data_IF_275729743316
#
_entry.id   IF_275729743316
#
_cell.length_a   1.000
_cell.length_b   1.000
_cell.length_c   1.000
_cell.angle_alpha   90.00
_cell.angle_beta   90.00
_cell.angle_gamma   90.00
#
_symmetry.space_group_name_H-M   'P 1'
#
loop_
_entity.id
_entity.type
_entity.pdbx_description
1 polymer ?
#
# COMPACT_ATOMS: atom_id res chain seq x y z
N UNK A 1 -5.52 -11.65 9.18
CA UNK A 1 -6.00 -11.09 8.41
C UNK A 1 -7.55 -12.02 7.85
N UNK A 2 -7.41 -13.43 7.98
CA UNK A 2 -8.63 -14.49 7.59
C UNK A 2 -10.20 -14.05 8.71
N UNK A 3 -9.67 -13.69 9.65
CA UNK A 3 -10.86 -13.62 10.58
C UNK A 3 -11.29 -12.10 9.99
N UNK A 4 -11.08 -11.41 10.09
CA UNK A 4 -11.05 -9.96 9.27
C UNK A 4 -11.93 -9.62 8.35
N UNK A 5 -11.17 -10.49 7.15
CA UNK A 5 -12.26 -10.27 6.15
C UNK A 5 -13.02 -11.17 5.83
N UNK A 6 -13.43 -12.19 6.72
CA UNK A 6 -14.47 -12.69 6.83
C UNK A 6 -15.79 -12.34 7.60
N UNK A 7 -15.46 -11.98 8.61
CA UNK A 7 -16.15 -11.27 9.63
C UNK A 7 -16.17 -9.82 10.05
N UNK A 8 -15.67 -9.42 8.89
CA UNK A 8 -15.32 -7.43 9.21
C UNK A 8 -14.74 -7.38 10.29
N UNK A 9 -14.53 -6.05 10.66
CA UNK A 9 -13.81 -5.17 12.29
C UNK A 9 -14.54 -5.70 13.21
N UNK A 10 -15.90 -5.06 12.88
CA UNK A 10 -16.87 -5.00 14.40
C UNK A 10 -17.01 -6.39 14.12
N UNK A 11 -17.60 -7.65 13.45
CA UNK A 11 -17.75 -9.11 13.65
C UNK A 11 -16.48 -9.90 14.60
N UNK A 12 -15.55 -9.45 14.62
CA UNK A 12 -14.46 -10.22 15.04
C UNK A 12 -13.84 -9.55 16.74
N UNK A 13 -13.40 -10.82 17.16
CA UNK A 13 -12.54 -10.37 18.31
C UNK A 13 -11.41 -10.75 18.67
N UNK A 14 -10.79 -10.80 19.60
CA UNK A 14 -9.50 -11.13 19.97
C UNK A 14 -9.38 -12.40 20.38
N UNK A 15 -10.35 -12.78 21.19
CA UNK A 15 -10.82 -14.23 21.58
C UNK A 15 -11.17 -15.21 20.14
N UNK A 16 -11.74 -14.70 19.30
CA UNK A 16 -11.97 -15.31 18.00
C UNK A 16 -10.72 -15.97 17.23
N UNK A 17 -10.06 -14.78 17.26
CA UNK A 17 -8.74 -14.89 16.51
C UNK A 17 -7.39 -16.09 17.18
N UNK A 18 -7.50 -15.56 18.86
CA UNK A 18 -6.92 -16.43 19.62
C UNK A 18 -6.85 -17.97 19.53
N UNK A 19 -8.34 -18.41 19.29
CA UNK A 19 -9.00 -19.51 19.17
C UNK A 19 -8.90 -20.31 17.96
N UNK A 20 -8.91 -19.53 16.96
CA UNK A 20 -8.18 -20.26 15.81
C UNK A 20 -6.85 -20.25 15.94
N UNK A 21 -5.93 -19.36 15.59
CA UNK A 21 -4.64 -19.64 16.15
C UNK A 21 -3.96 -20.29 16.84
N UNK A 22 -5.12 -21.04 18.12
CA UNK A 22 -4.14 -21.93 18.91
C UNK A 22 -3.45 -21.44 19.88
N UNK A 23 -3.42 -20.00 20.22
CA UNK A 23 -2.39 -19.34 20.94
C UNK A 23 -3.71 -18.64 22.69
N UNK A 24 -2.89 -18.80 23.54
CA UNK A 24 -3.32 -18.09 24.60
C UNK A 24 -3.74 -16.77 24.37
N UNK A 25 -4.80 -16.12 25.11
CA UNK A 25 -5.61 -14.81 24.67
C UNK A 25 -4.51 -13.86 25.52
N UNK A 26 -3.62 -14.45 26.63
CA UNK A 26 -2.73 -13.80 27.19
C UNK A 26 -1.74 -13.52 26.07
N UNK A 27 -1.01 -14.28 26.12
CA UNK A 27 0.06 -14.24 24.71
C UNK A 27 -0.49 -12.52 23.45
N UNK A 28 -1.83 -12.95 23.09
CA UNK A 28 -2.05 -11.60 22.10
C UNK A 28 -1.66 -10.32 22.32
N UNK A 29 -2.70 -10.40 23.67
CA UNK A 29 -3.00 -9.06 24.79
C UNK A 29 -1.34 -8.71 24.47
N UNK A 30 -0.35 -9.28 25.31
CA UNK A 30 1.48 -9.08 25.61
C UNK A 30 1.68 -8.63 24.32
N UNK A 31 1.41 -9.31 23.21
CA UNK A 31 2.55 -8.65 21.95
C UNK A 31 1.81 -7.83 20.95
N UNK A 32 0.38 -7.76 21.28
CA UNK A 32 -0.14 -6.44 20.42
C UNK A 32 -1.17 -5.59 20.82
N UNK A 33 -1.20 -5.78 22.41
CA UNK A 33 -1.95 -4.97 23.40
C UNK A 33 -3.82 -4.47 21.97
N UNK A 34 -4.49 -4.18 21.82
CA UNK A 34 -5.57 -3.96 21.55
C UNK A 34 -5.91 -4.56 19.70
N UNK A 35 -7.56 -4.96 19.72
CA UNK A 35 -7.59 -5.58 18.30
C UNK A 35 -7.25 -4.71 17.45
N UNK A 36 -7.28 -3.19 17.58
CA UNK A 36 -7.06 -2.57 16.59
C UNK A 36 -5.04 -2.60 16.09
N UNK A 37 -4.13 -2.43 17.22
CA UNK A 37 -3.16 -2.52 17.09
C UNK A 37 -2.58 -3.84 16.39
N UNK A 38 -3.26 -5.29 16.74
CA UNK A 38 -3.51 -6.55 16.25
C UNK A 38 -3.73 -6.25 14.58
N UNK A 39 -4.69 -5.66 14.55
CA UNK A 39 -5.14 -5.22 12.84
C UNK A 39 -4.12 -4.80 12.05
N UNK A 40 -3.17 -3.47 12.68
CA UNK A 40 -2.33 -2.66 12.65
C UNK A 40 -1.21 -3.47 12.06
N UNK A 41 -1.13 -4.77 13.25
CA UNK A 41 0.48 -5.29 12.86
C UNK A 41 0.16 -6.32 11.98
N UNK A 42 -1.40 -6.66 11.75
CA UNK A 42 -1.20 -7.38 10.34
C UNK A 42 -0.94 -6.71 8.97
N UNK A 43 -1.54 -5.59 8.92
CA UNK A 43 -1.29 -4.92 7.71
C UNK A 43 0.31 -4.01 7.41
N UNK A 44 0.96 -3.59 8.72
CA UNK A 44 2.16 -3.80 8.37
C UNK A 44 3.14 -5.05 7.66
N UNK A 45 3.11 -5.60 8.26
CA UNK A 45 3.48 -7.23 7.88
C UNK A 45 3.34 -7.39 6.01
N UNK A 46 2.45 -6.62 5.87
CA UNK A 46 1.51 -7.31 4.48
C UNK A 46 2.30 -5.80 3.54
N UNK A 47 2.80 -4.85 4.09
CA UNK A 47 3.06 -3.46 3.20
C UNK A 47 4.76 -3.72 3.45
N UNK A 48 5.28 -4.19 4.78
CA UNK A 48 6.64 -4.66 4.74
C UNK A 48 7.31 -5.54 3.60
N UNK A 49 6.71 -6.50 2.68
CA UNK A 49 6.95 -7.13 1.53
C UNK A 49 7.40 -6.10 0.50
N UNK A 50 7.02 -5.02 0.68
CA UNK A 50 6.81 -4.15 -0.61
C UNK A 50 8.30 -2.64 -0.24
N UNK A 51 7.95 -2.06 1.22
CA UNK A 51 8.88 -0.86 1.97
C UNK A 51 10.19 -2.00 1.56
N UNK A 52 10.77 -2.83 2.78
CA UNK A 52 12.06 -3.23 2.87
C UNK A 52 12.72 -4.00 1.55
N UNK A 53 11.69 -4.01 0.41
CA UNK A 53 12.65 -4.74 -0.69
C UNK A 53 13.13 -3.34 -1.59
N UNK A 54 13.08 -2.18 -1.07
CA UNK A 54 13.40 -0.90 -1.58
C UNK A 54 15.48 -1.65 -0.93
N UNK A 55 16.31 -1.97 -2.15
CA UNK A 55 17.40 -1.87 -2.00
C UNK A 55 17.80 -0.90 -3.21
N UNK A 56 18.18 0.44 -2.43
CA UNK A 56 18.62 1.50 -3.42
C UNK A 56 19.84 1.53 -3.37
N UNK A 57 20.32 0.78 -4.84
CA UNK A 57 21.19 0.53 -5.14
C UNK A 57 21.59 0.01 -6.56
N UNK A 58 20.44 0.24 -7.48
CA UNK A 58 20.80 -0.05 -9.05
C UNK A 58 21.24 1.02 -9.73
N UNK A 59 21.58 1.93 -9.10
CA UNK A 59 22.57 3.09 -9.84
C UNK A 59 21.97 3.95 -10.78
N UNK A 60 20.37 3.81 -11.07
CA UNK A 60 19.60 4.77 -11.50
C UNK A 60 18.06 5.31 -10.65
N UNK A 61 18.29 6.27 -10.03
CA UNK A 61 16.79 6.51 -9.48
C UNK A 61 15.17 6.46 -10.23
N UNK A 62 15.47 6.61 -11.57
CA UNK A 62 14.18 6.42 -12.13
C UNK A 62 13.71 5.11 -12.37
N UNK A 63 15.10 3.79 -12.29
CA UNK A 63 14.82 2.32 -12.50
C UNK A 63 14.62 2.21 -10.69
N UNK A 64 14.67 2.76 -9.67
CA UNK A 64 14.54 2.66 -8.30
C UNK A 64 13.33 2.83 -8.04
N UNK A 65 12.71 3.84 -9.11
CA UNK A 65 11.43 4.65 -8.80
C UNK A 65 10.23 3.54 -9.09
N UNK A 66 10.32 3.21 -10.43
CA UNK A 66 9.43 2.06 -11.74
C UNK A 66 9.34 0.91 -10.92
N UNK A 67 10.55 -0.10 -10.15
CA UNK A 67 11.03 -1.15 -9.57
C UNK A 67 9.87 -1.09 -7.78
N UNK A 68 10.09 0.16 -7.36
CA UNK A 68 9.14 -0.11 -6.09
C UNK A 68 7.74 0.59 -6.84
N UNK A 69 7.59 1.21 -7.90
CA UNK A 69 6.19 1.07 -8.37
C UNK A 69 5.19 -0.03 -8.55
N UNK A 70 6.19 -0.49 -9.68
CA UNK A 70 6.04 -2.15 -9.91
C UNK A 70 5.44 -3.09 -8.56
N UNK A 71 6.40 -3.11 -7.42
CA UNK A 71 6.10 -3.75 -6.53
C UNK A 71 4.74 -3.25 -5.25
N UNK A 72 4.33 -2.01 -5.36
CA UNK A 72 3.83 -1.42 -4.78
C UNK A 72 2.50 -1.44 -5.80
N UNK A 73 2.46 -1.36 -6.92
CA UNK A 73 1.11 -1.83 -7.72
C UNK A 73 0.54 -3.28 -7.47
N UNK A 74 1.37 -4.31 -7.63
CA UNK A 74 0.92 -5.23 -7.14
C UNK A 74 0.79 -5.95 -6.09
N UNK A 75 1.52 -5.06 -4.74
CA UNK A 75 0.69 -5.76 -3.72
C UNK A 75 -0.74 -4.79 -3.00
N UNK A 76 -1.15 -3.43 -3.68
CA UNK A 76 -2.35 -2.78 -3.72
C UNK A 76 -3.34 -3.41 -4.44
N UNK A 77 -3.05 -3.87 -5.22
CA UNK A 77 -3.84 -4.71 -6.40
C UNK A 77 -3.87 -6.23 -6.20
N UNK A 78 -3.33 -7.01 -5.12
CA UNK A 78 -3.91 -7.97 -4.74
C UNK A 78 -5.22 -8.36 -4.28
N UNK A 79 -5.33 -9.19 -4.03
CA UNK A 79 -7.12 -9.54 -3.34
C UNK A 79 -6.55 -8.82 -1.99
N UNK A 80 -5.73 -9.81 -1.31
CA UNK A 80 -5.78 -9.22 -0.31
C UNK A 80 -5.67 -7.69 0.51
N UNK A 81 -4.95 -7.04 -0.11
CA UNK A 81 -4.89 -5.69 -0.26
C UNK A 81 -6.40 -5.22 -0.27
N UNK A 82 -7.22 -5.57 -1.40
CA UNK A 82 -8.12 -5.01 -1.98
C UNK A 82 -9.25 -5.34 -0.68
N UNK A 83 -9.53 -6.66 -0.48
CA UNK A 83 -10.05 -7.28 0.80
C UNK A 83 -9.65 -6.15 1.76
N UNK A 84 -8.70 -6.08 2.20
CA UNK A 84 -8.43 -4.93 2.97
C UNK A 84 -8.63 -3.33 3.18
N UNK A 85 -8.76 -3.00 2.13
CA UNK A 85 -9.45 -1.69 1.84
C UNK A 85 -11.00 -1.46 1.72
N UNK A 86 -11.46 -3.10 1.38
CA UNK A 86 -12.74 -2.85 0.99
C UNK A 86 -13.35 -2.94 2.72
N UNK A 87 -12.72 -3.52 3.63
CA UNK A 87 -12.85 -3.94 5.26
C UNK A 87 -12.75 -2.69 5.38
N UNK A 88 -11.53 -1.74 5.63
CA UNK A 88 -11.40 -0.36 6.53
C UNK A 88 -12.17 0.46 5.86
N UNK A 89 -12.72 0.79 4.47
CA UNK A 89 -13.63 1.83 3.60
C UNK A 89 -15.21 2.05 4.39
N UNK A 90 -15.77 0.25 4.64
CA UNK A 90 -16.81 -0.41 4.81
C UNK A 90 -16.87 -0.27 6.56
N UNK A 91 -16.02 -0.15 7.45
CA UNK A 91 -16.09 0.04 8.46
C UNK A 91 -15.47 1.37 8.85
N UNK A 92 -14.58 2.50 8.41
CA UNK A 92 -14.23 3.54 8.36
C UNK A 92 -15.26 4.50 9.82
N UNK A 93 -16.82 4.37 8.96
CA UNK A 93 -17.65 5.66 9.92
C UNK A 93 -17.58 5.10 11.05
N UNK A 94 -17.30 3.86 11.47
CA UNK A 94 -18.21 3.17 12.91
C UNK A 94 -16.80 3.33 13.58
N UNK A 95 -15.55 2.76 12.88
CA UNK A 95 -14.36 3.02 13.39
C UNK A 95 -13.39 3.97 13.16
N UNK A 96 -13.55 4.92 13.37
CA UNK A 96 -12.74 6.11 12.51
C UNK A 96 -11.24 5.99 12.83
N UNK A 97 -11.07 5.64 14.07
CA UNK A 97 -9.45 4.99 14.91
C UNK A 97 -8.84 4.25 13.98
N UNK A 98 -9.65 3.22 13.84
CA UNK A 98 -9.01 2.46 12.77
C UNK A 98 -8.76 2.74 11.22
N UNK A 99 -9.40 3.25 10.92
CA UNK A 99 -8.92 3.88 9.24
C UNK A 99 -7.89 4.76 9.48
N UNK A 100 -7.69 5.59 10.59
CA UNK A 100 -6.54 6.34 10.93
C UNK A 100 -5.27 5.68 10.66
N UNK A 101 -5.14 4.93 12.21
CA UNK A 101 -4.43 3.75 12.12
C UNK A 101 -4.07 2.63 10.66
N UNK A 102 -4.66 2.53 10.08
CA UNK A 102 -4.24 1.99 8.62
C UNK A 102 -3.91 2.95 8.00
N UNK A 103 -4.43 4.18 7.80
CA UNK A 103 -3.44 5.03 6.62
C UNK A 103 -2.57 5.64 7.08
N UNK A 104 -2.00 5.74 8.24
CA UNK A 104 -0.46 5.87 9.19
C UNK A 104 0.24 4.60 8.93
N UNK A 105 -0.02 3.64 8.78
CA UNK A 105 0.69 2.28 9.11
C UNK A 105 0.85 1.21 7.68
N UNK A 106 0.13 2.00 6.60
CA UNK A 106 -0.30 1.39 4.95
C UNK A 106 0.28 2.61 4.45
N UNK A 107 -0.85 3.39 3.62
CA UNK A 107 -0.51 3.93 2.29
C UNK A 107 0.25 5.22 2.74
N UNK A 108 0.57 5.66 4.02
CA UNK A 108 1.10 7.28 4.29
C UNK A 108 2.77 6.44 4.21
N UNK A 109 2.94 5.76 4.66
CA UNK A 109 4.57 4.55 4.52
C UNK A 109 5.03 4.63 3.03
N UNK A 110 4.09 3.84 2.31
CA UNK A 110 4.38 3.86 0.65
C UNK A 110 4.50 5.38 0.10
N UNK A 111 3.40 6.51 0.53
CA UNK A 111 4.08 7.68 0.05
C UNK A 111 5.16 8.57 0.67
N UNK A 112 6.13 8.13 1.79
CA UNK A 112 7.04 8.07 2.47
C UNK A 112 8.08 7.45 1.37
N UNK A 113 8.10 6.47 1.25
CA UNK A 113 9.34 5.82 0.31
C UNK A 113 9.19 6.37 -1.26
N UNK A 114 7.80 6.84 -1.92
CA UNK A 114 7.53 7.04 -3.29
C UNK A 114 8.64 8.81 -2.64
N UNK A 115 8.30 9.32 -2.04
CA UNK A 115 8.46 10.77 -1.53
C UNK A 115 10.43 10.79 -1.66
N UNK A 116 10.94 10.25 -1.12
CA UNK A 116 12.18 9.74 -1.21
C UNK A 116 12.77 9.18 -2.40
N UNK A 117 11.89 8.28 -3.11
CA UNK A 117 12.82 8.07 -4.19
C UNK A 117 12.58 8.96 -5.72
N UNK A 118 11.74 10.61 -5.29
CA UNK A 118 11.45 11.68 -6.17
C UNK A 118 12.34 12.71 -5.51
N UNK A 119 12.36 12.62 -4.61
CA UNK A 119 13.80 13.36 -3.67
C UNK A 119 15.50 12.78 -4.50
N UNK A 120 15.57 11.66 -5.05
CA UNK A 120 16.67 11.35 -5.34
C UNK A 120 16.73 11.33 -7.05
N UNK A 121 15.89 11.68 -7.67
CA UNK A 121 15.93 12.30 -8.87
C UNK A 121 16.51 14.20 -9.20
N UNK A 122 17.17 14.41 -10.49
CA UNK A 122 17.84 15.05 -11.08
C UNK A 122 16.14 15.76 -11.25
N UNK A 123 16.80 17.23 -10.63
CA UNK A 123 15.33 18.15 -10.93
C UNK A 123 14.98 17.98 -12.19
N UNK A 124 15.42 18.28 -12.97
CA UNK A 124 15.69 18.10 -14.89
C UNK A 124 14.54 17.19 -15.34
N UNK A 125 14.82 15.71 -14.37
CA UNK A 125 13.98 14.64 -14.64
C UNK A 125 12.58 14.78 -14.20
N UNK A 126 11.98 15.71 -13.56
CA UNK A 126 10.36 15.87 -12.95
C UNK A 126 10.32 17.28 -14.37
N UNK A 127 9.08 16.59 -14.76
CA UNK A 127 8.19 17.41 -15.92
C UNK A 127 7.31 18.22 -15.26
N UNK A 128 6.60 17.68 -14.33
CA UNK A 128 5.71 18.31 -13.71
C UNK A 128 5.93 19.68 -12.13
N UNK A 129 5.39 20.44 -12.45
CA UNK A 129 5.24 21.39 -10.95
C UNK A 129 4.64 20.77 -9.59
N UNK A 130 5.42 20.59 -8.96
CA UNK A 130 4.86 20.51 -7.62
C UNK A 130 5.49 21.54 -6.48
N UNK A 131 5.11 21.26 -5.20
CA UNK A 131 5.15 22.44 -4.24
C UNK A 131 6.34 21.69 -4.09
N UNK A 132 6.24 20.27 -3.32
CA UNK A 132 6.99 19.45 -2.79
C UNK A 132 7.30 18.36 -3.40
N UNK A 133 8.50 17.15 -3.03
CA UNK A 133 8.28 15.65 -3.24
C UNK A 133 7.32 14.80 -2.65
N UNK A 134 6.85 15.75 -1.15
CA UNK A 134 5.30 14.83 -0.72
C UNK A 134 4.15 15.06 -1.40
N UNK A 135 3.71 15.75 -1.74
CA UNK A 135 2.90 16.76 -2.75
C UNK A 135 2.82 15.41 -3.53
N UNK A 136 4.34 15.39 -4.93
CA UNK A 136 4.42 14.89 -5.85
C UNK A 136 4.24 13.13 -5.35
N UNK A 137 4.47 12.63 -4.42
CA UNK A 137 4.45 11.43 -4.28
C UNK A 137 3.15 11.02 -3.79
N UNK A 138 1.95 11.77 -2.79
CA UNK A 138 0.63 11.47 -2.94
C UNK A 138 -0.10 11.49 -4.36
N UNK A 139 0.01 12.29 -5.05
CA UNK A 139 -0.19 12.33 -7.00
C UNK A 139 0.23 11.48 -7.46
N UNK A 140 1.27 11.26 -7.49
CA UNK A 140 1.57 9.80 -8.15
C UNK A 140 1.37 8.53 -7.23
N UNK A 141 0.92 8.45 -6.19
CA UNK A 141 0.26 7.01 -5.60
C UNK A 141 -1.08 7.54 -5.39
N UNK A 142 -1.77 8.21 -5.59
CA UNK A 142 -2.71 8.73 -6.31
C UNK A 142 -3.06 7.65 -8.37
N UNK A 143 -2.30 7.96 -8.88
CA UNK A 143 -1.92 7.75 -10.75
C UNK A 143 -1.75 6.29 -10.54
N UNK A 144 -0.72 5.80 -9.45
CA UNK A 144 -0.41 4.46 -9.62
C UNK A 144 -1.50 3.55 -9.61
N UNK A 145 -2.60 4.05 -8.33
CA UNK A 145 -3.75 2.87 -8.13
C UNK A 145 -4.76 3.54 -9.61
N UNK A 146 -5.22 4.90 -9.78
CA UNK A 146 -6.23 5.12 -10.78
C UNK A 146 -7.26 4.17 -10.92
N UNK A 147 -7.86 4.00 -12.59
CA UNK A 147 -8.56 2.84 -12.79
C UNK A 147 -8.65 1.81 -12.65
N UNK A 148 -7.53 1.03 -12.54
CA UNK A 148 -7.22 -0.49 -11.92
C UNK A 148 -7.30 -0.62 -10.87
N UNK A 149 -7.53 0.26 -9.65
CA UNK A 149 -7.37 0.36 -8.40
C UNK A 149 -9.28 0.25 -7.93
N UNK A 150 -10.20 0.69 -8.54
CA UNK A 150 -11.57 0.98 -8.71
C UNK A 150 -12.02 -0.03 -9.37
N UNK A 151 -11.04 -0.36 -10.49
CA UNK A 151 -12.46 -1.81 -10.94
C UNK A 151 -12.13 -2.97 -9.70
N UNK A 152 -11.21 -2.92 -9.49
CA UNK A 152 -10.46 -4.12 -8.25
C UNK A 152 -11.42 -4.39 -7.27
N UNK A 153 -11.49 -3.04 -6.62
CA UNK A 153 -12.68 -2.99 -5.64
C UNK A 153 -14.24 -3.01 -6.14
N UNK A 154 -14.26 -2.91 -7.68
CA UNK A 154 -15.32 -3.53 -7.63
C UNK A 154 -15.72 -5.11 -8.40
N UNK A 155 -14.30 -5.92 -8.47
CA UNK A 155 -14.69 -7.41 -9.05
C UNK A 155 -14.38 -7.54 -9.77
N UNK A 156 -14.23 -6.22 -10.98
CA UNK A 156 -14.42 -6.69 -12.05
C UNK A 156 -13.21 -7.07 -13.25
N UNK A 157 -11.79 -6.96 -12.15
CA UNK A 157 -10.65 -7.71 -12.74
C UNK A 157 -9.92 -8.45 -11.72
N UNK A 158 -9.16 -9.60 -12.29
CA UNK A 158 -8.50 -10.26 -11.44
C UNK A 158 -6.86 -9.46 -11.15
N UNK A 159 -6.21 -10.02 -10.70
CA UNK A 159 -4.83 -9.45 -9.90
C UNK A 159 -4.11 -9.10 -11.11
N UNK A 160 -3.01 -8.12 -11.33
CA UNK A 160 -2.29 -7.98 -12.30
C UNK A 160 -1.32 -8.89 -12.45
N UNK A 161 -0.94 -8.99 -13.43
CA UNK A 161 0.17 -9.77 -13.52
C UNK A 161 1.58 -9.04 -13.73
N UNK A 162 2.74 -9.05 -13.20
CA UNK A 162 3.83 -8.72 -13.35
C UNK A 162 4.16 -7.48 -14.57
N UNK A 163 3.84 -8.06 -15.64
CA UNK A 163 4.22 -7.53 -17.14
C UNK A 163 3.01 -6.35 -16.69
N UNK A 164 1.80 -6.84 -16.63
CA UNK A 164 0.87 -5.43 -16.79
C UNK A 164 0.86 -4.00 -15.83
N UNK A 165 1.50 -5.19 -14.46
CA UNK A 165 2.09 -3.90 -13.70
C UNK A 165 2.68 -2.66 -13.95
N UNK A 166 4.12 -3.21 -14.60
CA UNK A 166 5.20 -2.75 -14.53
C UNK A 166 4.84 -1.82 -16.02
N UNK A 167 4.04 -1.95 -17.06
CA UNK A 167 3.40 -0.99 -18.14
C UNK A 167 2.43 -0.24 -17.71
N UNK A 168 1.55 -0.56 -16.39
CA UNK A 168 1.01 0.14 -15.66
C UNK A 168 1.97 1.59 -15.24
N UNK A 169 2.59 1.07 -14.24
CA UNK A 169 3.63 2.37 -13.83
C UNK A 169 4.83 3.07 -14.94
N UNK A 170 5.39 2.07 -15.74
CA UNK A 170 5.82 2.71 -16.95
C UNK A 170 4.73 3.95 -17.63
N UNK A 171 3.77 3.63 -17.89
CA UNK A 171 2.90 4.75 -18.77
C UNK A 171 2.56 6.10 -17.42
N UNK A 172 2.46 5.72 -16.09
CA UNK A 172 2.14 6.28 -15.23
C UNK A 172 3.19 7.30 -14.79
N UNK A 173 5.05 6.69 -15.03
CA UNK A 173 5.97 7.69 -14.47
C UNK A 173 6.09 8.89 -15.94
N UNK A 174 6.20 8.39 -17.33
CA UNK A 174 5.73 9.05 -18.45
C UNK A 174 5.19 10.55 -18.08
N UNK A 175 4.02 10.13 -16.93
CA UNK A 175 3.27 11.97 -16.86
C UNK A 175 3.81 12.73 -16.29
N UNK A 176 4.82 12.16 -15.12
CA UNK A 176 5.60 12.56 -14.36
C UNK A 176 6.63 13.07 -14.60
N UNK A 177 7.74 12.45 -15.13
CA UNK A 177 9.02 12.37 -15.81
C UNK A 177 9.21 12.80 -17.38
N UNK A 178 10.31 13.38 -17.67
CA UNK A 178 10.76 13.99 -18.72
C UNK A 178 11.33 12.33 -19.47
N UNK A 179 10.75 11.96 -20.61
CA UNK A 179 10.94 10.61 -21.23
C UNK A 179 13.04 11.52 -21.55
N UNK A 180 13.60 10.03 -21.60
CA UNK A 180 14.62 9.76 -22.01
C UNK A 180 15.39 10.24 -23.45
N UNK A 181 16.32 11.65 -23.37
CA UNK A 181 17.02 12.29 -24.47
C UNK A 181 17.21 10.90 -25.42
N UNK A 182 17.11 11.11 -26.78
CA UNK A 182 17.50 10.06 -27.77
C UNK A 182 18.62 9.59 -28.12
#
# INVERSE_FOLDING_TARGET
MRQFLARGYGGTTIEVIAAEARVAKRTVYTTVGDKADLFVAVVRRLGDRVVNTVAPDAGDPVSDLHAFGVRLVRLMLSDEAIGLHRLVTGEAAKFPDLAARHYANGPRRYIGVLSGLLAALPAERIAVRADDHEALAEQLFTLLMGEPHRRRMFGLDPAPTAAAAAEHVTRTLELILVPPSP
#
